data_IF_677081332150
#
_entry.id   IF_677081332150
#
_cell.length_a   1.000
_cell.length_b   1.000
_cell.length_c   1.000
_cell.angle_alpha   90.00
_cell.angle_beta   90.00
_cell.angle_gamma   90.00
#
_symmetry.space_group_name_H-M   'P 1'
#
loop_
_entity.id
_entity.type
_entity.pdbx_description
1 polymer ?
#
# COMPACT_ATOMS: atom_id res chain seq x y z
N UNK A 1 0.07 60.54 -13.48
CA UNK A 1 -0.58 59.63 -14.28
C UNK A 1 -0.14 58.81 -15.31
N UNK A 2 1.50 58.23 -14.45
CA UNK A 2 2.06 57.35 -15.15
C UNK A 2 2.87 56.77 -14.31
N UNK A 3 2.16 56.25 -13.12
CA UNK A 3 2.67 54.95 -12.06
C UNK A 3 1.80 53.90 -11.88
N UNK A 4 0.48 53.96 -12.38
CA UNK A 4 -0.53 52.70 -12.31
C UNK A 4 -0.32 51.85 -13.58
N UNK A 5 0.48 52.53 -14.40
CA UNK A 5 0.53 51.59 -16.18
C UNK A 5 1.81 50.55 -15.45
N UNK A 6 2.34 50.57 -14.56
CA UNK A 6 3.66 49.62 -14.46
C UNK A 6 3.24 48.16 -13.35
N UNK A 7 2.29 48.86 -12.37
CA UNK A 7 1.53 47.71 -12.08
C UNK A 7 0.44 46.53 -12.22
N UNK A 8 -0.10 46.95 -13.47
CA UNK A 8 -0.64 45.97 -14.40
C UNK A 8 0.51 45.07 -15.08
N UNK A 9 1.32 45.74 -15.28
CA UNK A 9 2.18 44.69 -16.29
C UNK A 9 3.18 43.67 -15.42
N UNK A 10 3.33 43.60 -13.85
CA UNK A 10 3.78 42.64 -13.41
C UNK A 10 3.02 41.73 -12.44
N UNK A 11 1.68 41.96 -12.53
CA UNK A 11 0.34 40.72 -12.05
C UNK A 11 0.21 39.64 -13.21
N UNK A 12 0.64 40.11 -14.53
CA UNK A 12 0.54 38.73 -15.98
C UNK A 12 1.34 37.86 -15.83
N UNK A 13 2.51 38.09 -14.44
CA UNK A 13 3.54 37.21 -14.29
C UNK A 13 3.32 35.93 -13.11
N UNK A 14 2.21 36.54 -12.67
CA UNK A 14 1.92 35.73 -10.98
C UNK A 14 0.61 34.83 -11.14
N UNK A 15 -0.20 34.72 -12.23
CA UNK A 15 -1.03 33.59 -12.91
C UNK A 15 -0.32 32.42 -13.49
N UNK A 16 0.49 32.23 -13.47
CA UNK A 16 1.53 30.92 -13.75
C UNK A 16 1.91 29.87 -12.52
N UNK A 17 2.10 30.31 -11.22
CA UNK A 17 2.32 29.49 -10.39
C UNK A 17 0.62 28.96 -9.11
N UNK A 18 0.00 29.63 -9.64
CA UNK A 18 -0.91 29.21 -9.04
C UNK A 18 -2.35 28.50 -9.76
N UNK A 19 -2.55 26.95 -10.25
CA UNK A 19 -3.30 26.49 -10.51
C UNK A 19 -2.45 24.87 -10.87
N UNK A 20 -1.91 24.65 -10.21
CA UNK A 20 -1.90 22.60 -9.94
C UNK A 20 -3.26 22.41 -8.68
N UNK A 21 -4.41 23.36 -8.58
CA UNK A 21 -5.05 22.51 -8.42
C UNK A 21 -5.61 21.49 -9.02
N UNK A 22 -5.09 20.04 -8.86
CA UNK A 22 -5.06 18.91 -9.09
C UNK A 22 -6.33 18.58 -8.55
N UNK A 23 -7.74 19.10 -9.53
CA UNK A 23 -9.24 17.76 -9.45
C UNK A 23 -8.66 17.13 -9.84
N UNK A 24 -8.68 16.14 -8.42
CA UNK A 24 -9.38 14.39 -8.56
C UNK A 24 -9.86 14.09 -9.14
N UNK A 25 -10.04 14.19 -10.97
CA UNK A 25 -10.91 13.84 -11.84
C UNK A 25 -10.59 12.27 -11.75
N UNK A 26 -11.99 11.58 -11.48
CA UNK A 26 -11.86 10.55 -11.76
C UNK A 26 -11.92 9.82 -13.09
N UNK A 27 -10.79 9.60 -13.21
CA UNK A 27 -10.47 8.85 -14.46
C UNK A 27 -11.42 7.34 -15.02
N UNK A 28 -12.26 7.37 -15.55
CA UNK A 28 -12.64 5.74 -15.52
C UNK A 28 -11.48 5.03 -16.76
N UNK A 29 -10.06 4.74 -16.03
CA UNK A 29 -8.89 4.66 -16.86
C UNK A 29 -7.83 4.13 -16.06
N UNK A 30 -7.67 4.44 -14.75
CA UNK A 30 -6.16 4.04 -14.33
C UNK A 30 -6.46 2.18 -13.69
N UNK A 31 -5.91 2.08 -14.99
CA UNK A 31 -5.52 0.16 -14.41
C UNK A 31 -5.09 0.46 -12.86
N UNK A 32 -5.79 -0.72 -11.79
CA UNK A 32 -4.96 -0.34 -10.54
C UNK A 32 -3.58 -0.46 -10.15
N UNK A 33 -3.05 0.18 -9.45
CA UNK A 33 -1.67 0.08 -9.23
C UNK A 33 -1.05 -1.72 -9.04
N UNK A 34 -0.02 -1.63 -9.99
CA UNK A 34 0.69 -3.31 -10.26
C UNK A 34 1.21 -3.21 -8.64
N UNK A 35 -0.09 -4.52 -7.86
CA UNK A 35 0.11 -4.19 -6.90
C UNK A 35 1.65 -5.46 -6.64
N UNK A 36 2.51 -4.57 -6.12
CA UNK A 36 3.97 -5.36 -5.56
C UNK A 36 4.00 -7.00 -4.86
N UNK A 37 5.12 -7.40 -5.16
CA UNK A 37 4.97 -8.54 -4.21
C UNK A 37 4.75 -8.74 -3.00
N UNK A 38 5.01 -7.55 -2.55
CA UNK A 38 5.00 -7.31 -0.83
C UNK A 38 3.34 -6.93 -0.36
N UNK A 39 2.94 -6.02 -1.09
CA UNK A 39 1.62 -5.55 -0.97
C UNK A 39 0.10 -6.59 -1.36
N UNK A 40 0.79 -7.69 -2.14
CA UNK A 40 0.03 -8.91 -2.67
C UNK A 40 0.26 -9.92 -1.21
N UNK A 41 1.41 -9.78 -0.86
CA UNK A 41 2.01 -10.32 0.66
C UNK A 41 0.97 -10.03 2.11
N UNK A 42 1.38 -8.93 2.04
CA UNK A 42 0.27 -8.09 2.87
C UNK A 42 -0.99 -8.09 3.08
N UNK A 43 -1.50 -8.11 1.74
CA UNK A 43 -3.17 -8.38 1.69
C UNK A 43 -3.32 -9.57 2.12
N UNK A 44 -2.49 -10.75 1.79
CA UNK A 44 -2.90 -12.27 2.46
C UNK A 44 -2.47 -12.67 3.65
N UNK A 45 -1.63 -12.07 3.95
CA UNK A 45 -1.00 -12.66 4.96
C UNK A 45 -1.21 -12.16 6.11
N UNK A 46 -1.43 -10.64 6.61
CA UNK A 46 -0.86 -9.71 7.76
C UNK A 46 -2.39 -9.42 8.28
N UNK A 47 -2.96 -9.15 9.36
CA UNK A 47 -4.08 -8.78 9.82
C UNK A 47 -3.52 -9.17 11.56
N UNK A 48 -3.50 -8.51 11.90
CA UNK A 48 -3.31 -7.94 13.27
C UNK A 48 -4.46 -8.44 14.68
N UNK A 49 -5.63 -8.33 13.80
CA UNK A 49 -6.53 -8.75 14.69
C UNK A 49 -7.88 -9.91 13.83
N UNK A 50 -7.23 -10.83 13.46
CA UNK A 50 -8.01 -11.78 12.59
C UNK A 50 -8.20 -12.79 14.03
N UNK A 51 -9.35 -13.24 13.87
CA UNK A 51 -9.85 -14.47 14.86
C UNK A 51 -10.12 -15.69 13.74
N UNK A 52 -10.72 -16.86 14.62
CA UNK A 52 -11.07 -18.12 13.75
C UNK A 52 -12.37 -17.75 13.05
N UNK A 53 -12.99 -16.96 13.74
CA UNK A 53 -14.47 -16.62 13.16
C UNK A 53 -15.01 -15.84 11.87
N UNK A 54 -13.24 -15.21 11.37
CA UNK A 54 -13.39 -14.16 10.55
C UNK A 54 -13.16 -14.44 9.06
N UNK A 55 -12.40 -16.14 9.15
CA UNK A 55 -11.78 -16.93 8.05
C UNK A 55 -12.70 -16.49 6.97
N UNK A 56 -13.68 -16.59 6.84
CA UNK A 56 -14.62 -16.93 5.49
C UNK A 56 -15.07 -15.56 5.30
N UNK A 57 -15.22 -14.34 5.93
CA UNK A 57 -15.32 -13.00 5.66
C UNK A 57 -13.71 -11.84 5.17
N UNK A 58 -13.10 -12.66 5.53
CA UNK A 58 -11.26 -11.79 5.40
C UNK A 58 -11.36 -11.74 4.26
N UNK A 59 -11.27 -13.29 3.65
CA UNK A 59 -10.95 -14.09 2.17
C UNK A 59 -12.05 -13.55 1.54
N UNK A 60 -12.85 -13.16 1.53
CA UNK A 60 -14.13 -12.92 0.42
C UNK A 60 -13.82 -11.32 0.17
N UNK A 61 -13.87 -10.83 1.32
CA UNK A 61 -13.49 -9.30 1.34
C UNK A 61 -12.37 -8.85 0.43
N UNK A 62 -10.92 -9.86 0.94
CA UNK A 62 -9.87 -9.35 0.33
C UNK A 62 -9.64 -10.04 -0.62
N UNK A 63 -10.37 -10.71 -1.00
CA UNK A 63 -11.04 -11.29 -2.80
C UNK A 63 -9.75 -12.14 -2.58
N UNK A 64 -9.04 -13.38 -1.89
CA UNK A 64 -7.74 -14.18 -1.61
C UNK A 64 -8.05 -15.55 -2.49
N UNK A 65 -7.86 -15.36 -3.27
CA UNK A 65 -8.30 -16.58 -4.17
C UNK A 65 -6.71 -17.00 -4.87
N UNK A 66 -6.93 -18.60 -5.51
CA UNK A 66 -6.41 -19.01 -6.81
C UNK A 66 -7.03 -19.35 -8.04
N UNK A 67 -6.38 -18.79 -8.97
CA UNK A 67 -6.84 -18.92 -10.10
C UNK A 67 -8.36 -18.55 -10.40
N UNK A 68 -8.80 -18.00 -9.63
CA UNK A 68 -10.47 -17.40 -9.41
C UNK A 68 -10.91 -18.20 -8.97
N UNK A 69 -10.75 -19.06 -7.98
CA UNK A 69 -11.66 -20.21 -6.80
C UNK A 69 -11.04 -19.56 -5.60
N UNK A 70 -11.72 -20.20 -4.57
CA UNK A 70 -11.50 -20.09 -3.13
C UNK A 70 -9.75 -21.09 -3.04
N UNK A 71 -8.86 -19.88 -2.48
CA UNK A 71 -7.25 -20.90 -1.83
C UNK A 71 -8.10 -21.96 -0.63
N UNK A 72 -7.00 -23.09 -0.98
CA UNK A 72 -7.70 -24.05 0.40
C UNK A 72 -6.78 -23.80 1.17
N UNK A 73 -5.97 -22.90 1.64
CA UNK A 73 -5.24 -22.95 3.02
C UNK A 73 -4.58 -21.07 2.83
N UNK A 74 -5.12 -20.29 3.72
CA UNK A 74 -4.13 -19.17 3.60
C UNK A 74 -3.90 -18.73 5.52
N UNK A 75 -3.29 -17.95 5.58
CA UNK A 75 -2.66 -18.06 7.33
C UNK A 75 -2.32 -16.48 7.77
N UNK A 76 -2.93 -15.93 8.18
CA UNK A 76 -2.85 -14.62 8.83
C UNK A 76 -1.85 -14.68 10.05
N UNK A 77 -1.28 -13.71 9.57
CA UNK A 77 -0.02 -13.65 10.88
C UNK A 77 -0.47 -12.40 11.64
N UNK A 78 -0.82 -12.15 13.40
CA UNK A 78 -1.19 -11.55 14.01
C UNK A 78 -0.60 -10.61 14.48
N UNK A 79 0.29 -9.83 13.56
CA UNK A 79 1.33 -8.76 13.94
C UNK A 79 1.38 -8.02 12.83
N UNK A 80 1.72 -6.59 13.26
CA UNK A 80 1.37 -5.07 12.43
C UNK A 80 2.51 -6.05 11.12
N UNK A 81 2.31 -5.10 10.23
CA UNK A 81 3.33 -5.15 8.77
C UNK A 81 4.61 -4.92 9.41
N UNK A 82 4.89 -4.09 9.92
CA UNK A 82 5.81 -3.28 10.25
C UNK A 82 7.22 -4.55 10.99
N UNK A 83 6.32 -5.05 11.83
CA UNK A 83 7.03 -6.48 13.19
C UNK A 83 7.46 -7.45 12.18
N UNK A 84 6.45 -7.66 10.89
CA UNK A 84 6.71 -8.71 10.07
C UNK A 84 7.83 -8.14 9.24
N UNK A 85 7.71 -7.55 8.49
CA UNK A 85 8.82 -6.66 7.99
C UNK A 85 10.40 -6.78 8.65
N UNK A 86 10.66 -6.88 9.69
CA UNK A 86 11.82 -6.30 10.66
C UNK A 86 12.18 -7.88 10.76
N UNK A 87 12.00 -8.81 10.45
CA UNK A 87 12.38 -10.03 10.31
C UNK A 87 13.59 -9.96 9.31
N UNK A 88 12.83 -9.54 8.49
CA UNK A 88 14.02 -9.35 7.15
C UNK A 88 14.52 -8.52 7.07
N UNK A 89 15.20 -7.69 8.32
CA UNK A 89 15.75 -6.52 8.40
C UNK A 89 16.78 -6.45 9.33
N UNK A 90 16.86 -8.13 9.74
CA UNK A 90 17.99 -8.31 10.82
C UNK A 90 17.57 -8.32 12.25
N UNK A 91 16.02 -8.26 12.52
CA UNK A 91 15.43 -8.75 14.13
C UNK A 91 15.28 -10.04 13.60
N UNK A 92 14.96 -11.00 12.64
CA UNK A 92 15.42 -12.45 12.56
C UNK A 92 16.35 -13.26 12.61
N UNK A 93 16.09 -14.77 12.52
CA UNK A 93 16.97 -15.78 12.28
C UNK A 93 17.28 -16.11 11.42
N UNK A 94 18.40 -15.71 10.53
CA UNK A 94 18.69 -16.94 9.34
C UNK A 94 19.29 -17.81 9.27
N UNK A 95 18.46 -18.69 8.64
CA UNK A 95 19.22 -20.37 8.53
C UNK A 95 19.45 -20.40 7.43
N UNK A 96 21.21 -20.76 7.68
CA UNK A 96 21.83 -20.79 5.76
C UNK A 96 21.40 -22.20 5.17
N UNK A 97 21.02 -22.98 5.84
CA UNK A 97 20.67 -24.11 5.24
C UNK A 97 18.87 -24.43 4.41
N UNK A 98 18.00 -24.11 5.22
CA UNK A 98 16.77 -23.41 4.32
C UNK A 98 16.82 -22.18 3.55
N UNK A 99 17.66 -21.48 3.91
CA UNK A 99 17.70 -20.35 3.47
C UNK A 99 16.49 -19.11 3.60
N UNK A 100 15.87 -19.52 4.26
CA UNK A 100 14.25 -18.55 5.35
C UNK A 100 15.01 -17.79 6.43
N UNK A 101 14.50 -16.74 6.86
CA UNK A 101 14.66 -15.94 8.12
C UNK A 101 13.21 -16.39 8.73
N UNK A 102 13.47 -16.70 10.05
CA UNK A 102 12.52 -17.24 11.22
C UNK A 102 12.32 -15.89 11.97
N UNK A 103 11.18 -15.29 12.74
CA UNK A 103 11.06 -14.78 14.00
C UNK A 103 12.04 -14.85 14.82
N UNK A 104 12.52 -14.27 15.80
CA UNK A 104 12.94 -14.55 17.27
C UNK A 104 11.55 -14.99 17.81
N UNK A 105 10.91 -14.03 18.18
CA UNK A 105 9.61 -14.48 18.63
C UNK A 105 9.09 -15.56 18.36
N UNK A 106 8.16 -16.27 19.61
CA UNK A 106 8.28 -17.68 19.98
C UNK A 106 6.60 -17.75 20.01
#
# INVERSE_FOLDING_TARGET
MMRILLISLLLLEVFALESWEETSSSDPGEMPPVETSYENFRMQHINPHMTAKDCDSVIKQRKIYNNGGCKKTNSFILADANKVKSICKGEGNYDRTSTLTSSKAR
#
